data_IF_363647174295
#
_entry.id   IF_363647174295
#
_cell.length_a   1.000
_cell.length_b   1.000
_cell.length_c   1.000
_cell.angle_alpha   90.00
_cell.angle_beta   90.00
_cell.angle_gamma   90.00
#
_symmetry.space_group_name_H-M   'P 1'
#
loop_
_entity.id
_entity.type
_entity.pdbx_description
1 polymer ?
2 non-polymer ?
3 water ?
#
# COMPACT_ATOMS: atom_id res chain seq x y z
N UNK A 6 0.82 8.74 -4.55
CA UNK A 6 0.30 9.56 -5.63
C UNK A 6 1.21 9.56 -6.88
N UNK A 7 0.71 10.07 -8.02
CA UNK A 7 1.49 10.12 -9.27
C UNK A 7 2.91 10.64 -9.12
N UNK A 8 3.08 11.80 -8.49
CA UNK A 8 4.40 12.43 -8.34
C UNK A 8 5.41 11.52 -7.68
N UNK A 9 4.98 10.81 -6.64
CA UNK A 9 5.82 9.88 -5.90
C UNK A 9 6.28 8.74 -6.82
N UNK A 10 5.33 8.13 -7.59
CA UNK A 10 5.63 7.01 -8.48
C UNK A 10 6.51 7.47 -9.66
N UNK A 11 6.22 8.66 -10.19
CA UNK A 11 6.99 9.23 -11.28
C UNK A 11 8.43 9.47 -10.83
N UNK A 12 8.66 9.90 -9.59
CA UNK A 12 10.01 10.12 -9.07
C UNK A 12 10.72 8.78 -8.95
N UNK A 13 10.03 7.71 -8.52
CA UNK A 13 10.68 6.39 -8.47
C UNK A 13 11.06 5.93 -9.87
N UNK A 14 10.16 6.09 -10.84
CA UNK A 14 10.42 5.63 -12.20
C UNK A 14 11.56 6.41 -12.86
N UNK A 15 11.63 7.71 -12.59
CA UNK A 15 12.66 8.62 -13.09
C UNK A 15 14.01 8.28 -12.49
N UNK A 16 14.07 8.08 -11.16
CA UNK A 16 15.28 7.73 -10.44
C UNK A 16 15.84 6.43 -11.02
N UNK A 17 14.96 5.44 -11.26
CA UNK A 17 15.45 4.14 -11.77
C UNK A 17 16.05 4.32 -13.18
N UNK A 18 15.39 5.11 -14.05
CA UNK A 18 15.90 5.34 -15.38
C UNK A 18 17.26 6.06 -15.32
N UNK A 19 17.42 7.03 -14.40
CA UNK A 19 18.68 7.74 -14.24
C UNK A 19 19.79 6.83 -13.71
N UNK A 20 19.41 5.87 -12.85
CA UNK A 20 20.33 4.87 -12.32
C UNK A 20 20.86 4.00 -13.49
N UNK A 21 19.95 3.49 -14.34
CA UNK A 21 20.36 2.65 -15.48
C UNK A 21 21.18 3.45 -16.49
N UNK A 22 20.81 4.68 -16.75
CA UNK A 22 21.51 5.52 -17.70
C UNK A 22 22.84 6.08 -17.19
N UNK A 23 23.18 5.85 -15.91
CA UNK A 23 24.44 6.34 -15.30
C UNK A 23 24.50 7.86 -15.23
N UNK A 24 23.35 8.49 -14.97
CA UNK A 24 23.21 9.94 -14.81
C UNK A 24 22.46 10.28 -13.52
N UNK A 25 22.99 9.85 -12.36
CA UNK A 25 22.36 10.23 -11.08
C UNK A 25 22.25 11.75 -10.95
N UNK A 26 21.11 12.26 -10.52
CA UNK A 26 20.90 13.70 -10.42
C UNK A 26 21.55 14.30 -9.16
N UNK A 27 22.30 15.40 -9.32
CA UNK A 27 22.89 16.06 -8.15
C UNK A 27 21.84 16.58 -7.18
N UNK A 28 22.19 16.64 -5.91
CA UNK A 28 21.25 17.13 -4.90
C UNK A 28 21.18 16.27 -3.67
N UNK A 29 20.01 16.20 -3.02
CA UNK A 29 19.87 15.39 -1.79
C UNK A 29 19.91 13.86 -2.05
N UNK A 30 19.80 13.45 -3.31
CA UNK A 30 19.89 12.05 -3.70
C UNK A 30 18.59 11.30 -3.56
N UNK A 31 18.60 10.02 -3.95
CA UNK A 31 17.36 9.24 -3.87
C UNK A 31 16.89 8.93 -2.46
N UNK A 32 15.57 8.78 -2.30
CA UNK A 32 14.97 8.44 -1.01
C UNK A 32 15.35 6.99 -0.60
N UNK A 33 15.01 6.58 0.63
CA UNK A 33 15.24 5.21 1.08
C UNK A 33 14.48 4.22 0.15
N UNK A 34 13.22 4.53 -0.20
CA UNK A 34 12.43 3.67 -1.10
C UNK A 34 13.13 3.50 -2.46
N UNK A 35 13.62 4.61 -3.02
CA UNK A 35 14.27 4.57 -4.31
C UNK A 35 15.55 3.75 -4.27
N UNK A 36 16.34 3.88 -3.20
CA UNK A 36 17.60 3.14 -3.04
C UNK A 36 17.32 1.63 -2.99
N UNK A 37 16.31 1.23 -2.20
CA UNK A 37 15.97 -0.20 -2.11
C UNK A 37 15.46 -0.69 -3.48
N UNK A 38 14.58 0.08 -4.11
CA UNK A 38 14.02 -0.30 -5.41
C UNK A 38 15.08 -0.46 -6.50
N UNK A 39 16.04 0.48 -6.59
CA UNK A 39 17.11 0.40 -7.61
C UNK A 39 17.91 -0.91 -7.49
N UNK A 40 18.24 -1.31 -6.27
CA UNK A 40 18.95 -2.55 -5.99
C UNK A 40 18.14 -3.77 -6.47
N UNK A 41 16.88 -3.94 -5.99
CA UNK A 41 16.10 -5.13 -6.36
C UNK A 41 15.73 -5.14 -7.84
N UNK A 42 15.30 -3.98 -8.40
CA UNK A 42 14.91 -3.94 -9.81
C UNK A 42 16.08 -4.20 -10.72
N UNK A 43 17.30 -3.68 -10.37
CA UNK A 43 18.47 -3.92 -11.22
C UNK A 43 18.82 -5.39 -11.25
N UNK A 44 18.68 -6.08 -10.11
CA UNK A 44 18.94 -7.53 -10.06
C UNK A 44 17.95 -8.27 -10.96
N UNK A 45 16.68 -7.91 -10.92
CA UNK A 45 15.67 -8.55 -11.77
C UNK A 45 15.95 -8.21 -13.22
N UNK A 46 16.30 -6.94 -13.52
CA UNK A 46 16.61 -6.52 -14.89
C UNK A 46 17.74 -7.35 -15.49
N UNK A 47 18.83 -7.56 -14.73
CA UNK A 47 19.96 -8.34 -15.25
C UNK A 47 19.54 -9.77 -15.56
N UNK A 48 18.70 -10.38 -14.70
CA UNK A 48 18.20 -11.76 -14.92
C UNK A 48 17.33 -11.75 -16.20
N UNK A 49 16.42 -10.79 -16.34
CA UNK A 49 15.55 -10.72 -17.51
C UNK A 49 16.34 -10.52 -18.79
N UNK A 50 17.39 -9.68 -18.76
CA UNK A 50 18.22 -9.44 -19.95
C UNK A 50 18.86 -10.73 -20.44
N UNK A 51 19.35 -11.56 -19.51
CA UNK A 51 20.02 -12.81 -19.90
C UNK A 51 18.98 -13.84 -20.36
N UNK A 52 17.96 -14.07 -19.53
CA UNK A 52 16.96 -15.08 -19.83
C UNK A 52 16.13 -14.80 -21.10
N UNK A 53 15.82 -13.52 -21.38
CA UNK A 53 15.06 -13.14 -22.55
C UNK A 53 15.92 -12.52 -23.63
N UNK A 54 17.23 -12.78 -23.65
CA UNK A 54 18.13 -12.18 -24.66
C UNK A 54 17.62 -12.32 -26.10
N UNK A 55 17.21 -13.54 -26.51
CA UNK A 55 16.76 -13.75 -27.89
C UNK A 55 15.52 -12.91 -28.23
N UNK A 56 14.65 -12.78 -27.25
CA UNK A 56 13.43 -12.06 -27.32
C UNK A 56 13.70 -10.52 -27.39
N UNK A 57 14.66 -10.01 -26.60
CA UNK A 57 15.00 -8.59 -26.59
C UNK A 57 15.81 -8.20 -27.82
N UNK A 58 16.62 -9.10 -28.35
CA UNK A 58 17.41 -8.85 -29.55
C UNK A 58 16.56 -8.73 -30.84
N UNK A 59 15.30 -9.19 -30.81
CA UNK A 59 14.43 -9.18 -31.99
C UNK A 59 13.62 -7.91 -32.18
N UNK A 60 13.82 -6.90 -31.33
CA UNK A 60 13.08 -5.66 -31.41
C UNK A 60 14.05 -4.48 -31.70
N UNK A 61 13.55 -3.40 -32.32
CA UNK A 61 14.24 -2.15 -32.63
C UNK A 61 13.36 -1.06 -32.01
N UNK A 62 13.78 -0.49 -30.89
CA UNK A 62 13.02 0.51 -30.14
C UNK A 62 13.40 1.87 -30.68
N UNK A 63 12.81 2.24 -31.84
CA UNK A 63 13.16 3.47 -32.55
C UNK A 63 12.50 4.71 -32.06
N UNK A 64 11.46 4.61 -31.23
CA UNK A 64 10.75 5.78 -30.75
C UNK A 64 10.06 5.49 -29.42
N UNK A 65 9.62 6.54 -28.74
CA UNK A 65 8.83 6.43 -27.52
C UNK A 65 7.52 5.67 -27.79
N UNK A 66 6.89 5.87 -28.98
CA UNK A 66 5.63 5.17 -29.30
C UNK A 66 5.89 3.67 -29.49
N UNK A 67 7.04 3.31 -30.06
CA UNK A 67 7.42 1.90 -30.18
C UNK A 67 7.63 1.33 -28.76
N UNK A 68 8.31 2.08 -27.87
CA UNK A 68 8.56 1.61 -26.49
C UNK A 68 7.23 1.45 -25.74
N UNK A 69 6.29 2.39 -25.94
CA UNK A 69 4.98 2.32 -25.30
C UNK A 69 4.24 1.05 -25.73
N UNK A 70 4.27 0.73 -27.03
CA UNK A 70 3.60 -0.45 -27.55
C UNK A 70 4.21 -1.74 -26.99
N UNK A 71 5.54 -1.79 -26.92
CA UNK A 71 6.24 -2.96 -26.40
C UNK A 71 5.93 -3.14 -24.91
N UNK A 72 6.01 -2.05 -24.13
CA UNK A 72 5.74 -2.06 -22.70
C UNK A 72 4.31 -2.59 -22.44
N UNK A 73 3.29 -2.11 -23.20
CA UNK A 73 1.90 -2.58 -23.00
C UNK A 73 1.74 -4.07 -23.27
N UNK A 74 2.47 -4.58 -24.25
CA UNK A 74 2.46 -6.01 -24.56
C UNK A 74 3.05 -6.81 -23.40
N UNK A 75 4.13 -6.30 -22.78
CA UNK A 75 4.74 -6.99 -21.63
C UNK A 75 3.77 -6.95 -20.47
N UNK A 76 3.13 -5.81 -20.21
CA UNK A 76 2.20 -5.69 -19.09
C UNK A 76 0.97 -6.60 -19.25
N UNK A 77 0.49 -6.78 -20.48
CA UNK A 77 -0.66 -7.67 -20.72
C UNK A 77 -0.28 -9.11 -20.36
N UNK A 78 0.94 -9.52 -20.72
CA UNK A 78 1.44 -10.85 -20.43
C UNK A 78 1.77 -11.01 -18.93
N UNK A 79 2.40 -10.01 -18.33
CA UNK A 79 2.79 -10.08 -16.91
C UNK A 79 1.59 -10.24 -15.97
N UNK A 80 0.49 -9.52 -16.23
CA UNK A 80 -0.67 -9.56 -15.36
C UNK A 80 -1.87 -10.29 -15.96
N UNK A 81 -1.63 -11.21 -16.92
CA UNK A 81 -2.74 -11.89 -17.59
C UNK A 81 -3.60 -12.72 -16.64
N UNK A 82 -3.03 -13.25 -15.55
CA UNK A 82 -3.83 -14.03 -14.59
C UNK A 82 -4.56 -13.15 -13.55
N UNK A 83 -4.47 -11.82 -13.69
CA UNK A 83 -5.13 -10.86 -12.83
C UNK A 83 -4.54 -10.68 -11.44
N UNK A 84 -3.43 -11.36 -11.12
CA UNK A 84 -2.86 -11.22 -9.78
C UNK A 84 -1.72 -10.18 -9.73
N UNK A 85 -1.68 -9.42 -8.65
CA UNK A 85 -0.62 -8.46 -8.43
C UNK A 85 0.14 -8.89 -7.18
N UNK A 86 1.46 -8.78 -7.23
CA UNK A 86 2.33 -9.01 -6.09
C UNK A 86 3.56 -8.08 -6.23
N UNK A 87 4.36 -7.92 -5.17
CA UNK A 87 5.48 -6.99 -5.20
C UNK A 87 6.55 -7.39 -6.23
N UNK A 88 6.77 -8.69 -6.45
CA UNK A 88 7.71 -9.15 -7.46
C UNK A 88 7.30 -8.71 -8.85
N UNK A 89 5.97 -8.67 -9.12
CA UNK A 89 5.49 -8.21 -10.41
C UNK A 89 5.64 -6.70 -10.58
N UNK A 90 5.47 -5.94 -9.48
CA UNK A 90 5.68 -4.48 -9.56
C UNK A 90 7.16 -4.18 -9.80
N UNK A 91 8.08 -4.93 -9.16
CA UNK A 91 9.52 -4.75 -9.43
C UNK A 91 9.84 -5.05 -10.92
N UNK A 92 9.20 -6.10 -11.47
CA UNK A 92 9.40 -6.44 -12.89
C UNK A 92 9.03 -5.27 -13.87
N UNK A 93 8.06 -4.43 -13.49
CA UNK A 93 7.66 -3.26 -14.31
C UNK A 93 8.86 -2.33 -14.48
N UNK A 94 9.53 -2.00 -13.36
CA UNK A 94 10.70 -1.12 -13.37
C UNK A 94 11.83 -1.79 -14.14
N UNK A 95 12.04 -3.12 -13.96
CA UNK A 95 13.07 -3.83 -14.74
C UNK A 95 12.85 -3.66 -16.25
N UNK A 96 11.58 -3.78 -16.72
CA UNK A 96 11.31 -3.61 -18.16
C UNK A 96 11.51 -2.15 -18.62
N UNK A 97 11.21 -1.14 -17.76
CA UNK A 97 11.50 0.24 -18.16
C UNK A 97 13.03 0.45 -18.31
N UNK A 98 13.83 -0.22 -17.50
CA UNK A 98 15.29 -0.11 -17.60
C UNK A 98 15.76 -0.72 -18.91
N UNK A 99 15.16 -1.87 -19.30
CA UNK A 99 15.56 -2.50 -20.57
C UNK A 99 15.16 -1.58 -21.76
N UNK A 100 13.95 -1.03 -21.70
CA UNK A 100 13.45 -0.16 -22.76
C UNK A 100 14.32 1.08 -22.92
N UNK A 101 14.74 1.73 -21.82
CA UNK A 101 15.59 2.93 -21.96
C UNK A 101 16.95 2.59 -22.54
N UNK A 102 17.51 1.42 -22.20
CA UNK A 102 18.80 1.00 -22.78
C UNK A 102 18.67 0.78 -24.26
N UNK A 103 17.55 0.16 -24.69
CA UNK A 103 17.34 -0.06 -26.12
C UNK A 103 17.05 1.28 -26.83
N UNK A 104 16.30 2.17 -26.20
CA UNK A 104 15.98 3.48 -26.79
C UNK A 104 17.24 4.32 -26.94
N UNK A 105 18.12 4.37 -25.91
CA UNK A 105 19.40 5.12 -26.07
C UNK A 105 20.19 4.63 -27.32
N UNK A 106 20.18 3.33 -27.52
CA UNK A 106 20.94 2.67 -28.57
C UNK A 106 20.28 2.73 -29.95
N UNK A 107 18.94 2.68 -29.98
CA UNK A 107 18.20 2.55 -31.24
C UNK A 107 17.27 3.69 -31.64
N UNK A 108 17.01 4.66 -30.77
CA UNK A 108 16.09 5.77 -31.12
C UNK A 108 16.53 6.51 -32.38
N UNK A 109 15.59 6.75 -33.32
CA UNK A 109 15.84 7.40 -34.61
C UNK A 109 16.43 8.79 -34.46
N UNK A 110 15.71 9.71 -33.82
CA UNK A 110 16.21 11.05 -33.62
C UNK A 110 16.48 11.06 -32.15
N UNK A 111 17.72 10.71 -31.75
CA UNK A 111 18.03 10.64 -30.31
C UNK A 111 17.65 11.92 -29.58
N UNK A 112 16.73 11.79 -28.63
CA UNK A 112 16.25 12.93 -27.88
C UNK A 112 16.45 12.70 -26.39
N UNK A 113 17.41 13.40 -25.80
CA UNK A 113 17.70 13.33 -24.37
C UNK A 113 16.48 13.73 -23.50
N UNK A 114 15.51 14.47 -24.06
CA UNK A 114 14.32 14.87 -23.31
C UNK A 114 13.18 13.88 -23.44
N UNK A 115 13.44 12.65 -23.98
CA UNK A 115 12.42 11.61 -24.14
C UNK A 115 12.58 10.46 -23.11
N UNK A 116 13.66 10.45 -22.32
CA UNK A 116 13.80 9.47 -21.24
C UNK A 116 12.73 9.71 -20.15
N UNK A 117 12.35 10.98 -19.95
CA UNK A 117 11.30 11.32 -19.00
C UNK A 117 9.92 10.87 -19.48
N UNK A 118 9.73 10.66 -20.80
CA UNK A 118 8.46 10.20 -21.36
C UNK A 118 8.24 8.71 -21.04
N UNK A 119 9.31 7.89 -21.02
CA UNK A 119 9.20 6.47 -20.67
C UNK A 119 8.76 6.36 -19.21
N UNK A 120 9.46 7.08 -18.33
CA UNK A 120 9.18 7.17 -16.88
C UNK A 120 7.73 7.59 -16.66
N UNK A 121 7.26 8.53 -17.47
CA UNK A 121 5.89 9.02 -17.37
C UNK A 121 4.86 7.95 -17.66
N UNK A 122 5.00 7.19 -18.77
CA UNK A 122 3.98 6.18 -19.07
C UNK A 122 4.08 4.97 -18.14
N UNK A 123 5.28 4.66 -17.62
CA UNK A 123 5.42 3.60 -16.63
C UNK A 123 4.69 4.02 -15.34
N UNK A 124 4.86 5.28 -14.91
CA UNK A 124 4.18 5.76 -13.71
C UNK A 124 2.68 5.78 -13.88
N UNK A 125 2.20 6.12 -15.08
CA UNK A 125 0.76 6.11 -15.37
C UNK A 125 0.21 4.68 -15.25
N UNK A 126 0.95 3.71 -15.78
CA UNK A 126 0.53 2.33 -15.71
C UNK A 126 0.49 1.83 -14.25
N UNK A 127 1.56 2.08 -13.49
CA UNK A 127 1.66 1.67 -12.10
C UNK A 127 0.52 2.28 -11.28
N UNK A 128 0.31 3.59 -11.43
CA UNK A 128 -0.73 4.25 -10.69
C UNK A 128 -2.12 3.75 -11.04
N UNK A 129 -2.48 3.70 -12.34
CA UNK A 129 -3.80 3.29 -12.79
C UNK A 129 -4.13 1.81 -12.56
N UNK A 130 -3.19 0.90 -12.87
CA UNK A 130 -3.45 -0.53 -12.78
C UNK A 130 -3.07 -1.20 -11.45
N UNK A 131 -2.03 -0.71 -10.76
CA UNK A 131 -1.58 -1.34 -9.51
C UNK A 131 -1.66 -0.45 -8.28
N UNK A 132 -2.00 0.82 -8.45
CA UNK A 132 -2.00 1.79 -7.36
C UNK A 132 -2.86 1.44 -6.18
N UNK A 133 -4.06 0.91 -6.43
CA UNK A 133 -4.97 0.56 -5.33
C UNK A 133 -4.43 -0.63 -4.55
N UNK A 134 -3.90 -1.62 -5.26
CA UNK A 134 -3.29 -2.78 -4.62
C UNK A 134 -2.09 -2.34 -3.81
N UNK A 135 -1.26 -1.41 -4.33
CA UNK A 135 -0.09 -0.93 -3.59
C UNK A 135 -0.51 -0.29 -2.27
N UNK A 136 -1.51 0.59 -2.33
CA UNK A 136 -1.99 1.30 -1.14
C UNK A 136 -2.53 0.33 -0.09
N UNK A 137 -3.33 -0.65 -0.49
CA UNK A 137 -3.87 -1.63 0.44
C UNK A 137 -2.79 -2.55 1.02
N UNK A 138 -1.64 -2.69 0.32
CA UNK A 138 -0.54 -3.51 0.82
C UNK A 138 0.57 -2.69 1.52
N UNK A 139 0.25 -1.45 1.91
CA UNK A 139 1.13 -0.63 2.72
C UNK A 139 1.85 0.51 2.06
N UNK A 140 1.62 0.66 0.76
CA UNK A 140 2.31 1.70 0.01
C UNK A 140 3.79 1.34 -0.14
N UNK A 141 4.60 2.35 -0.50
CA UNK A 141 6.01 2.10 -0.72
C UNK A 141 6.81 2.00 0.56
N UNK A 142 6.52 2.80 1.58
CA UNK A 142 7.32 2.75 2.81
C UNK A 142 6.91 1.62 3.77
N UNK A 143 5.60 1.40 3.97
CA UNK A 143 5.11 0.34 4.86
C UNK A 143 4.87 -1.00 4.19
N UNK A 144 4.96 -1.05 2.87
CA UNK A 144 4.77 -2.28 2.14
C UNK A 144 6.04 -2.69 1.43
N UNK A 145 6.38 -1.96 0.38
CA UNK A 145 7.52 -2.29 -0.45
C UNK A 145 8.85 -2.32 0.31
N UNK A 146 9.17 -1.25 1.02
CA UNK A 146 10.44 -1.16 1.74
C UNK A 146 10.52 -2.20 2.82
N UNK A 147 9.45 -2.41 3.58
CA UNK A 147 9.47 -3.45 4.62
C UNK A 147 9.76 -4.85 4.06
N UNK A 148 9.25 -5.15 2.88
CA UNK A 148 9.49 -6.44 2.26
C UNK A 148 10.87 -6.61 1.65
N UNK A 149 11.37 -5.59 0.94
CA UNK A 149 12.60 -5.72 0.18
C UNK A 149 13.84 -5.08 0.77
N UNK A 150 13.73 -4.33 1.88
CA UNK A 150 14.93 -3.69 2.44
C UNK A 150 15.88 -4.76 2.98
N UNK A 151 17.19 -4.46 3.02
CA UNK A 151 18.15 -5.45 3.52
C UNK A 151 17.82 -5.96 4.91
N UNK A 152 18.11 -7.25 5.16
CA UNK A 152 17.81 -7.83 6.46
C UNK A 152 18.92 -7.55 7.46
N UNK B 6 1.59 -9.06 8.03
CA UNK B 6 1.79 -8.22 6.86
C UNK B 6 0.68 -7.18 6.69
N UNK B 7 1.05 -6.01 6.18
CA UNK B 7 0.16 -4.88 6.06
C UNK B 7 -1.19 -5.20 5.40
N UNK B 8 -1.17 -5.89 4.26
CA UNK B 8 -2.37 -6.22 3.49
C UNK B 8 -3.42 -6.97 4.30
N UNK B 9 -2.97 -7.87 5.16
CA UNK B 9 -3.89 -8.64 6.01
C UNK B 9 -4.58 -7.72 7.04
N UNK B 10 -3.80 -6.87 7.73
CA UNK B 10 -4.32 -5.97 8.75
C UNK B 10 -5.21 -4.90 8.11
N UNK B 11 -4.80 -4.38 6.93
CA UNK B 11 -5.62 -3.43 6.16
C UNK B 11 -7.01 -4.03 5.88
N UNK B 12 -7.04 -5.27 5.40
CA UNK B 12 -8.31 -5.95 5.14
C UNK B 12 -9.15 -6.08 6.44
N UNK B 13 -8.56 -6.38 7.59
CA UNK B 13 -9.33 -6.45 8.87
C UNK B 13 -9.93 -5.05 9.17
N UNK B 14 -9.10 -3.99 9.02
CA UNK B 14 -9.56 -2.63 9.30
C UNK B 14 -10.66 -2.18 8.35
N UNK B 15 -10.52 -2.47 7.04
CA UNK B 15 -11.52 -2.09 6.04
C UNK B 15 -12.78 -2.92 6.22
N UNK B 16 -12.67 -4.23 6.55
CA UNK B 16 -13.86 -5.06 6.79
C UNK B 16 -14.66 -4.49 7.98
N UNK B 17 -13.97 -4.08 9.04
CA UNK B 17 -14.66 -3.57 10.24
C UNK B 17 -15.39 -2.27 9.90
N UNK B 18 -14.74 -1.37 9.14
CA UNK B 18 -15.38 -0.13 8.74
C UNK B 18 -16.59 -0.39 7.84
N UNK B 19 -16.49 -1.38 6.94
CA UNK B 19 -17.64 -1.72 6.08
C UNK B 19 -18.80 -2.31 6.89
N UNK B 20 -18.47 -3.06 7.97
CA UNK B 20 -19.46 -3.62 8.87
C UNK B 20 -20.20 -2.45 9.61
N UNK B 21 -19.42 -1.51 10.17
CA UNK B 21 -20.00 -0.36 10.88
C UNK B 21 -20.87 0.46 9.94
N UNK B 22 -20.39 0.70 8.73
CA UNK B 22 -21.12 1.50 7.74
C UNK B 22 -22.29 0.78 7.11
N UNK B 23 -22.52 -0.50 7.45
CA UNK B 23 -23.62 -1.31 6.89
C UNK B 23 -23.52 -1.40 5.36
N UNK B 24 -22.29 -1.53 4.85
CA UNK B 24 -22.00 -1.70 3.44
C UNK B 24 -21.13 -2.95 3.20
N UNK B 25 -21.57 -4.16 3.62
CA UNK B 25 -20.74 -5.36 3.39
C UNK B 25 -20.62 -5.75 1.92
N UNK B 26 -19.45 -6.25 1.53
CA UNK B 26 -19.17 -6.67 0.15
C UNK B 26 -19.93 -7.97 -0.22
N UNK B 27 -20.28 -8.20 -1.51
CA UNK B 27 -21.00 -9.43 -1.87
C UNK B 27 -20.15 -10.71 -1.80
N UNK B 28 -20.75 -11.86 -2.08
CA UNK B 28 -20.04 -13.14 -2.04
C UNK B 28 -20.09 -13.77 -0.66
N UNK B 29 -19.11 -14.62 -0.34
CA UNK B 29 -19.03 -15.26 0.98
C UNK B 29 -18.63 -14.31 2.12
N UNK B 30 -18.40 -13.03 1.80
CA UNK B 30 -18.10 -12.01 2.78
C UNK B 30 -16.76 -12.12 3.47
N UNK B 31 -16.66 -11.48 4.65
CA UNK B 31 -15.36 -11.48 5.36
C UNK B 31 -14.90 -12.86 5.82
N UNK B 32 -13.60 -12.98 6.11
CA UNK B 32 -12.99 -14.23 6.58
C UNK B 32 -13.50 -14.57 8.00
N UNK B 33 -13.24 -15.81 8.48
CA UNK B 33 -13.58 -16.23 9.85
C UNK B 33 -12.92 -15.28 10.86
N UNK B 34 -11.64 -14.89 10.63
CA UNK B 34 -10.92 -13.95 11.51
C UNK B 34 -11.63 -12.59 11.60
N UNK B 35 -12.00 -12.05 10.44
CA UNK B 35 -12.66 -10.78 10.37
C UNK B 35 -14.02 -10.83 11.07
N UNK B 36 -14.77 -11.92 10.87
CA UNK B 36 -16.07 -12.11 11.52
C UNK B 36 -15.98 -12.15 13.02
N UNK B 37 -14.95 -12.85 13.57
CA UNK B 37 -14.74 -12.90 15.01
C UNK B 37 -14.40 -11.51 15.52
N UNK B 38 -13.52 -10.80 14.80
CA UNK B 38 -13.12 -9.46 15.20
C UNK B 38 -14.31 -8.52 15.21
N UNK B 39 -15.19 -8.56 14.19
CA UNK B 39 -16.33 -7.66 14.12
C UNK B 39 -17.23 -7.81 15.34
N UNK B 40 -17.48 -9.05 15.72
CA UNK B 40 -18.29 -9.37 16.90
C UNK B 40 -17.70 -8.73 18.18
N UNK B 41 -16.45 -9.04 18.49
CA UNK B 41 -15.84 -8.53 19.74
C UNK B 41 -15.60 -7.02 19.70
N UNK B 42 -15.10 -6.49 18.57
CA UNK B 42 -14.85 -5.05 18.45
C UNK B 42 -16.14 -4.24 18.53
N UNK B 43 -17.25 -4.73 17.94
CA UNK B 43 -18.50 -3.97 18.01
C UNK B 43 -19.00 -3.91 19.45
N UNK B 44 -18.85 -5.03 20.21
CA UNK B 44 -19.25 -5.05 21.63
C UNK B 44 -18.45 -4.01 22.45
N UNK B 45 -17.15 -3.92 22.21
CA UNK B 45 -16.31 -2.93 22.89
C UNK B 45 -16.73 -1.52 22.44
N UNK B 46 -16.98 -1.34 21.12
CA UNK B 46 -17.37 -0.04 20.59
C UNK B 46 -18.61 0.52 21.27
N UNK B 47 -19.62 -0.32 21.46
CA UNK B 47 -20.85 0.12 22.11
C UNK B 47 -20.63 0.54 23.57
N UNK B 48 -19.76 -0.18 24.28
CA UNK B 48 -19.42 0.16 25.68
C UNK B 48 -18.68 1.50 25.72
N UNK B 49 -17.71 1.70 24.81
CA UNK B 49 -16.94 2.95 24.74
C UNK B 49 -17.86 4.12 24.38
N UNK B 50 -18.78 3.92 23.43
CA UNK B 50 -19.70 5.00 23.04
C UNK B 50 -20.55 5.45 24.24
N UNK B 51 -20.98 4.49 25.04
CA UNK B 51 -21.79 4.76 26.22
C UNK B 51 -20.96 5.43 27.33
N UNK B 52 -19.78 4.89 27.64
CA UNK B 52 -18.96 5.41 28.72
C UNK B 52 -18.35 6.79 28.40
N UNK B 53 -17.95 7.03 27.15
CA UNK B 53 -17.34 8.30 26.74
C UNK B 53 -18.28 9.23 25.99
N UNK B 54 -19.60 9.03 26.10
CA UNK B 54 -20.56 9.86 25.35
C UNK B 54 -20.30 11.38 25.39
N UNK B 55 -20.15 11.96 26.58
CA UNK B 55 -19.88 13.40 26.70
C UNK B 55 -18.58 13.79 26.01
N UNK B 56 -17.52 12.98 26.19
CA UNK B 56 -16.22 13.18 25.57
C UNK B 56 -16.33 13.13 24.01
N UNK B 57 -16.94 12.08 23.47
CA UNK B 57 -17.06 11.91 22.02
C UNK B 57 -17.94 12.97 21.37
N UNK B 58 -19.05 13.35 22.03
CA UNK B 58 -19.96 14.38 21.49
C UNK B 58 -19.37 15.80 21.53
N UNK B 59 -18.27 16.01 22.28
CA UNK B 59 -17.64 17.31 22.38
C UNK B 59 -16.61 17.57 21.26
N UNK B 60 -16.29 16.54 20.43
CA UNK B 60 -15.29 16.68 19.40
C UNK B 60 -15.91 16.52 18.01
N UNK B 61 -15.50 17.36 17.04
CA UNK B 61 -15.99 17.22 15.67
C UNK B 61 -14.92 16.51 14.83
N UNK B 62 -15.33 15.77 13.79
CA UNK B 62 -14.40 15.05 12.94
C UNK B 62 -14.78 15.42 11.52
N UNK B 63 -14.22 16.52 11.01
CA UNK B 63 -14.64 17.03 9.70
C UNK B 63 -13.75 16.64 8.55
N UNK B 64 -12.59 16.03 8.83
CA UNK B 64 -11.67 15.59 7.78
C UNK B 64 -10.89 14.35 8.22
N UNK B 65 -10.25 13.65 7.27
CA UNK B 65 -9.39 12.51 7.59
C UNK B 65 -8.16 12.98 8.35
N UNK B 66 -7.63 14.18 8.05
CA UNK B 66 -6.44 14.66 8.77
C UNK B 66 -6.74 14.84 10.26
N UNK B 67 -7.91 15.40 10.60
CA UNK B 67 -8.27 15.57 12.01
C UNK B 67 -8.57 14.20 12.66
N UNK B 68 -9.20 13.28 11.92
CA UNK B 68 -9.45 11.89 12.38
C UNK B 68 -8.15 11.21 12.73
N UNK B 69 -7.09 11.43 11.92
CA UNK B 69 -5.77 10.84 12.17
C UNK B 69 -5.18 11.42 13.46
N UNK B 70 -5.25 12.75 13.63
CA UNK B 70 -4.80 13.41 14.86
C UNK B 70 -5.47 12.84 16.11
N UNK B 71 -6.83 12.80 16.13
CA UNK B 71 -7.65 12.30 17.22
C UNK B 71 -7.29 10.84 17.48
N UNK B 72 -7.12 10.04 16.42
CA UNK B 72 -6.76 8.62 16.56
C UNK B 72 -5.42 8.47 17.26
N UNK B 73 -4.43 9.27 16.85
CA UNK B 73 -3.09 9.21 17.43
C UNK B 73 -3.11 9.57 18.93
N UNK B 74 -3.96 10.54 19.30
CA UNK B 74 -4.13 10.96 20.69
C UNK B 74 -4.76 9.83 21.52
N UNK B 75 -5.71 9.09 20.94
CA UNK B 75 -6.29 7.94 21.64
C UNK B 75 -5.24 6.87 21.86
N UNK B 76 -4.44 6.57 20.84
CA UNK B 76 -3.41 5.55 20.92
C UNK B 76 -2.34 5.91 21.98
N UNK B 77 -2.06 7.23 22.14
CA UNK B 77 -1.10 7.70 23.15
C UNK B 77 -1.62 7.32 24.54
N UNK B 78 -2.92 7.55 24.80
CA UNK B 78 -3.53 7.26 26.07
C UNK B 78 -3.63 5.73 26.26
N UNK B 79 -4.15 5.03 25.26
CA UNK B 79 -4.36 3.58 25.28
C UNK B 79 -3.13 2.77 25.67
N UNK B 80 -1.97 3.12 25.13
CA UNK B 80 -0.74 2.38 25.40
C UNK B 80 0.25 3.19 26.23
N UNK B 81 -0.24 4.11 27.07
CA UNK B 81 0.69 4.94 27.87
C UNK B 81 1.56 4.16 28.86
N UNK B 82 1.12 3.00 29.35
CA UNK B 82 1.94 2.18 30.26
C UNK B 82 2.89 1.20 29.52
N UNK B 83 2.89 1.24 28.20
CA UNK B 83 3.74 0.37 27.38
C UNK B 83 3.22 -1.05 27.19
N UNK B 84 2.13 -1.43 27.87
CA UNK B 84 1.61 -2.80 27.75
C UNK B 84 0.73 -3.01 26.52
N UNK B 85 0.92 -4.15 25.82
CA UNK B 85 0.05 -4.55 24.71
C UNK B 85 -0.68 -5.83 25.15
N UNK B 86 -1.97 -5.87 24.93
CA UNK B 86 -2.76 -7.08 25.14
C UNK B 86 -3.86 -7.13 24.08
N UNK B 87 -4.54 -8.28 23.92
CA UNK B 87 -5.57 -8.40 22.89
C UNK B 87 -6.72 -7.43 23.08
N UNK B 88 -7.06 -7.12 24.33
CA UNK B 88 -8.13 -6.17 24.63
C UNK B 88 -7.84 -4.79 24.09
N UNK B 89 -6.58 -4.35 24.22
CA UNK B 89 -6.16 -3.06 23.68
C UNK B 89 -6.15 -3.06 22.16
N UNK B 90 -5.77 -4.19 21.55
CA UNK B 90 -5.81 -4.29 20.09
C UNK B 90 -7.26 -4.19 19.59
N UNK B 91 -8.21 -4.87 20.25
CA UNK B 91 -9.62 -4.78 19.86
C UNK B 91 -10.13 -3.31 20.00
N UNK B 92 -9.65 -2.62 21.03
CA UNK B 92 -10.03 -1.21 21.27
C UNK B 92 -9.64 -0.30 20.09
N UNK B 93 -8.53 -0.63 19.39
CA UNK B 93 -8.05 0.13 18.24
C UNK B 93 -9.16 0.10 17.16
N UNK B 94 -9.73 -1.09 16.89
CA UNK B 94 -10.80 -1.21 15.90
C UNK B 94 -12.05 -0.51 16.38
N UNK B 95 -12.38 -0.62 17.68
CA UNK B 95 -13.53 0.08 18.22
C UNK B 95 -13.45 1.61 17.96
N UNK B 96 -12.25 2.21 18.16
CA UNK B 96 -12.06 3.64 17.92
C UNK B 96 -12.15 4.01 16.41
N UNK B 97 -11.68 3.13 15.51
CA UNK B 97 -11.81 3.42 14.08
C UNK B 97 -13.30 3.38 13.68
N UNK B 98 -14.11 2.53 14.32
CA UNK B 98 -15.54 2.50 14.08
C UNK B 98 -16.22 3.80 14.54
N UNK B 99 -15.85 4.30 15.72
CA UNK B 99 -16.41 5.56 16.24
C UNK B 99 -16.00 6.73 15.32
N UNK B 100 -14.75 6.74 14.84
CA UNK B 100 -14.25 7.79 13.93
C UNK B 100 -15.04 7.79 12.64
N UNK B 101 -15.29 6.61 12.06
CA UNK B 101 -16.02 6.57 10.78
C UNK B 101 -17.48 7.01 10.95
N UNK B 102 -18.11 6.76 12.11
CA UNK B 102 -19.49 7.21 12.33
C UNK B 102 -19.53 8.75 12.40
N UNK B 103 -18.54 9.33 13.08
CA UNK B 103 -18.46 10.78 13.20
C UNK B 103 -18.16 11.44 11.84
N UNK B 104 -17.25 10.86 11.07
CA UNK B 104 -16.93 11.37 9.73
C UNK B 104 -18.13 11.25 8.81
N UNK B 105 -18.91 10.16 8.89
CA UNK B 105 -20.12 10.02 8.06
C UNK B 105 -21.08 11.20 8.34
N UNK B 106 -21.19 11.61 9.59
CA UNK B 106 -22.09 12.70 9.96
C UNK B 106 -21.51 14.09 9.73
N UNK B 107 -20.17 14.24 9.81
CA UNK B 107 -19.59 15.59 9.83
C UNK B 107 -18.56 15.93 8.80
N UNK B 108 -18.11 14.98 7.96
CA UNK B 108 -17.07 15.27 6.98
C UNK B 108 -17.50 16.42 6.03
N UNK B 109 -16.60 17.39 5.77
CA UNK B 109 -16.92 18.55 4.95
C UNK B 109 -17.38 18.20 3.55
N UNK B 110 -16.53 17.55 2.75
CA UNK B 110 -16.92 17.13 1.42
C UNK B 110 -17.06 15.64 1.58
N UNK B 111 -18.28 15.12 1.85
CA UNK B 111 -18.42 13.67 2.05
C UNK B 111 -17.80 12.87 0.91
N UNK B 112 -16.68 12.22 1.23
CA UNK B 112 -15.94 11.44 0.27
C UNK B 112 -16.16 10.00 0.65
N UNK B 113 -16.99 9.32 -0.13
CA UNK B 113 -17.38 7.92 0.06
C UNK B 113 -16.20 6.95 0.17
N UNK B 114 -15.00 7.34 -0.27
CA UNK B 114 -13.83 6.47 -0.17
C UNK B 114 -12.89 6.85 0.99
N UNK B 115 -13.35 7.66 1.96
CA UNK B 115 -12.48 8.06 3.05
C UNK B 115 -12.28 6.95 4.08
N UNK B 116 -13.19 5.94 4.14
CA UNK B 116 -12.97 4.80 5.03
C UNK B 116 -11.68 4.04 4.65
N UNK B 117 -11.25 4.14 3.38
CA UNK B 117 -10.01 3.52 2.90
C UNK B 117 -8.76 4.20 3.50
N UNK B 118 -8.80 5.52 3.69
CA UNK B 118 -7.69 6.25 4.26
C UNK B 118 -7.60 5.96 5.76
N UNK B 119 -8.74 5.85 6.45
CA UNK B 119 -8.72 5.51 7.89
C UNK B 119 -8.21 4.07 8.05
N UNK B 120 -8.68 3.14 7.19
CA UNK B 120 -8.20 1.74 7.24
C UNK B 120 -6.69 1.69 7.07
N UNK B 121 -6.15 2.55 6.17
CA UNK B 121 -4.71 2.66 5.99
C UNK B 121 -3.97 3.09 7.26
N UNK B 122 -4.34 4.23 7.87
CA UNK B 122 -3.58 4.71 9.03
C UNK B 122 -3.78 3.79 10.25
N UNK B 123 -4.92 3.11 10.34
CA UNK B 123 -5.14 2.15 11.42
C UNK B 123 -4.23 0.95 11.22
N UNK B 124 -4.15 0.38 9.99
CA UNK B 124 -3.26 -0.77 9.74
C UNK B 124 -1.80 -0.38 9.93
N UNK B 125 -1.44 0.85 9.55
CA UNK B 125 -0.09 1.34 9.73
C UNK B 125 0.27 1.38 11.23
N UNK B 126 -0.63 1.90 12.08
CA UNK B 126 -0.40 1.96 13.52
C UNK B 126 -0.24 0.55 14.09
N UNK B 127 -1.18 -0.35 13.76
CA UNK B 127 -1.15 -1.72 14.26
C UNK B 127 0.11 -2.44 13.84
N UNK B 128 0.48 -2.33 12.57
CA UNK B 128 1.66 -3.03 12.07
C UNK B 128 2.94 -2.53 12.69
N UNK B 129 3.13 -1.21 12.73
CA UNK B 129 4.35 -0.63 13.26
C UNK B 129 4.51 -0.67 14.79
N UNK B 130 3.41 -0.59 15.54
CA UNK B 130 3.48 -0.52 16.99
C UNK B 130 3.08 -1.80 17.72
N UNK B 131 2.30 -2.69 17.06
CA UNK B 131 1.88 -3.93 17.72
C UNK B 131 2.18 -5.21 16.93
N UNK B 132 2.64 -5.08 15.70
CA UNK B 132 2.88 -6.19 14.78
C UNK B 132 3.73 -7.31 15.35
N UNK B 133 4.85 -6.96 15.99
CA UNK B 133 5.81 -7.87 16.61
C UNK B 133 5.13 -8.65 17.74
N UNK B 134 4.40 -7.96 18.64
CA UNK B 134 3.66 -8.60 19.73
C UNK B 134 2.63 -9.57 19.15
N UNK B 135 1.87 -9.12 18.12
CA UNK B 135 0.85 -9.99 17.51
C UNK B 135 1.44 -11.26 16.96
N UNK B 136 2.53 -11.16 16.17
CA UNK B 136 3.18 -12.33 15.61
C UNK B 136 3.68 -13.28 16.71
N UNK B 137 4.33 -12.73 17.74
CA UNK B 137 4.85 -13.52 18.86
C UNK B 137 3.77 -14.22 19.69
N UNK B 138 2.53 -13.73 19.64
CA UNK B 138 1.43 -14.29 20.39
C UNK B 138 0.43 -15.09 19.56
N UNK B 139 0.86 -15.58 18.41
CA UNK B 139 0.06 -16.47 17.57
C UNK B 139 -0.54 -15.88 16.32
N UNK B 140 -0.31 -14.59 16.10
CA UNK B 140 -0.87 -13.90 14.95
C UNK B 140 -2.38 -13.80 15.06
N UNK B 141 -3.04 -13.45 13.95
CA UNK B 141 -4.50 -13.34 13.95
C UNK B 141 -5.18 -14.69 14.01
N UNK B 142 -4.70 -15.65 13.20
CA UNK B 142 -5.37 -16.96 13.17
C UNK B 142 -5.10 -17.84 14.41
N UNK B 143 -3.84 -17.95 14.89
CA UNK B 143 -3.56 -18.79 16.07
C UNK B 143 -3.37 -18.02 17.38
N UNK B 144 -3.75 -16.74 17.37
CA UNK B 144 -3.64 -15.92 18.56
C UNK B 144 -4.98 -15.29 18.85
N UNK B 145 -5.31 -14.29 18.05
CA UNK B 145 -6.57 -13.57 18.23
C UNK B 145 -7.80 -14.50 18.11
N UNK B 146 -7.90 -15.23 17.02
CA UNK B 146 -9.03 -16.10 16.76
C UNK B 146 -9.14 -17.19 17.81
N UNK B 147 -8.01 -17.76 18.26
CA UNK B 147 -8.08 -18.79 19.30
C UNK B 147 -8.60 -18.27 20.61
N UNK B 148 -8.28 -17.04 20.95
CA UNK B 148 -8.72 -16.45 22.20
C UNK B 148 -10.16 -15.98 22.17
N UNK B 149 -10.63 -15.43 21.04
CA UNK B 149 -11.94 -14.78 20.98
C UNK B 149 -13.03 -15.51 20.25
N UNK B 150 -12.72 -16.60 19.52
CA UNK B 150 -13.77 -17.32 18.82
C UNK B 150 -14.68 -18.05 19.83
N UNK B 151 -15.94 -18.27 19.47
CA UNK B 151 -16.83 -19.07 20.36
C UNK B 151 -16.24 -20.45 20.68
N UNK B 152 -16.28 -20.91 21.96
CA UNK B 152 -15.70 -22.20 22.33
C UNK B 152 -16.65 -23.39 22.09
X LIG C 1 8.05 -8.25 -26.86
X LIG C 1 8.63 -10.61 -27.21
X LIG C 1 8.52 -12.05 -26.80
X LIG C 1 8.34 -10.17 -22.68
X LIG C 1 7.04 -10.51 -22.38
X LIG C 1 7.43 -10.73 -19.98
X LIG C 1 8.13 -12.09 -19.91
X LIG C 1 7.02 -13.00 -19.38
X LIG C 1 6.39 -12.16 -18.27
X LIG C 1 6.49 -10.72 -18.77
X LIG C 1 6.09 -10.57 -23.38
X LIG C 1 6.45 -10.30 -24.69
X LIG C 1 9.16 -7.37 -26.29
X LIG C 1 11.18 -5.71 -25.28
X LIG C 1 9.86 -5.53 -24.84
X LIG C 1 8.88 -6.38 -25.37
X LIG C 1 9.50 -4.53 -23.88
X LIG C 1 12.13 -3.55 -25.16
X LIG C 1 12.27 -4.81 -24.77
X LIG C 1 13.49 -5.23 -25.11
X LIG C 1 12.34 -4.77 -23.46
X LIG C 1 11.47 -6.69 -26.22
X LIG C 1 10.47 -7.51 -26.71
X LIG C 1 9.17 -3.74 -23.12
X LIG C 1 6.64 -7.68 -26.69
X LIG C 1 8.15 -9.65 -26.36
X LIG C 1 9.86 -12.60 -26.43
X LIG C 1 9.15 -10.30 -28.28
X LIG C 1 7.77 -9.97 -25.00
X LIG C 1 8.71 -9.91 -23.99
X LIG C 1 6.53 -10.78 -21.12
X LIG C 1 7.06 -12.29 -16.97
X LIG D 1 -10.03 12.85 22.03
X LIG D 1 -10.99 13.46 24.20
X LIG D 1 -11.24 13.18 25.65
X LIG D 1 -10.43 8.90 24.33
X LIG D 1 -9.13 8.69 24.77
X LIG D 1 -9.42 6.30 25.18
X LIG D 1 -10.23 6.24 26.46
X LIG D 1 -9.18 5.78 27.47
X LIG D 1 -8.44 4.67 26.72
X LIG D 1 -8.52 5.08 25.24
X LIG D 1 -8.25 9.75 24.83
X LIG D 1 -8.66 11.02 24.46
X LIG D 1 -11.01 12.14 21.10
X LIG D 1 -12.75 10.84 19.34
X LIG D 1 -11.39 10.50 19.34
X LIG D 1 -10.55 11.16 20.24
X LIG D 1 -10.84 9.55 18.42
X LIG D 1 -13.48 10.43 17.11
X LIG D 1 -13.71 10.15 18.40
X LIG D 1 -14.98 10.47 18.63
X LIG D 1 -13.66 8.84 18.49
X LIG D 1 -13.23 11.82 20.22
X LIG D 1 -12.36 12.46 21.08
X LIG D 1 -10.35 8.81 17.70
X LIG D 1 -8.56 12.66 21.71
X LIG D 1 -10.32 12.53 23.46
X LIG D 1 -12.69 13.17 25.95
X LIG D 1 -11.40 14.49 23.70
X LIG D 1 -9.95 11.24 23.99
X LIG D 1 -10.84 10.17 23.95
X LIG D 1 -8.58 7.49 25.17
X LIG D 1 -9.01 3.34 26.95
#
# INVERSE_FOLDING_TARGET
GMTDCEFGYIYRLAQDYLQCVLQIPQPGSGPSKTSRVLQNVAFSVQKEVEKNLKSCLDNVNVVSVDTARTLFNQVMEKEFEDGIINWGRIVTIFAFEGILIKKLLRQQIAPDVDTYKEISYFVAEFIMNNTGEWIRQNGGWENGFVKKFEPK
GMTDCEFGYIYRLAQDYLQCVLQIPQPGSGPSKTSRVLQNVAFSVQKEVEKNLKSCLDNVNVVSVDTARTLFNQVMEKEFEDGIINWGRIVTIFAFEGILIKKLLRQQIAPDVDTYKEISYFVAEFIMNNTGEWIRQNGGWENGFVKKFEPK
A1IDP C1 C2 C3 C7 C8 C9 C10 C11 C12 C13 C14 C15 C16 C19 C20 C21 C22 F2 C23 F F1 C18 C17 N2 C N C4 O C5 C6 O1 N1
A1IDP C1 C2 C3 C7 C8 C9 C10 C11 C12 C13 C14 C15 C16 C19 C20 C21 C22 F2 C23 F F1 C18 C17 N2 C N C4 O C5 C6 O1 N1
#
